data_IF_380750540832
#
_entry.id   IF_380750540832
#
_cell.length_a   1.000
_cell.length_b   1.000
_cell.length_c   1.000
_cell.angle_alpha   90.00
_cell.angle_beta   90.00
_cell.angle_gamma   90.00
#
_symmetry.space_group_name_H-M   'P 1'
#
loop_
_entity.id
_entity.type
_entity.pdbx_description
1 polymer ?
#
# COMPACT_ATOMS: atom_id res chain seq x y z
N UNK A 1 -11.43 -10.49 -15.79
CA UNK A 1 -11.38 -9.36 -15.69
C UNK A 1 -10.66 -8.62 -14.97
N UNK A 2 -9.89 -7.35 -15.66
CA UNK A 2 -8.94 -7.23 -15.15
C UNK A 2 -9.47 -5.79 -14.48
N UNK A 3 -9.43 -5.66 -13.29
CA UNK A 3 -10.10 -4.27 -12.39
C UNK A 3 -8.65 -3.57 -11.99
N UNK A 4 -8.52 -2.55 -12.73
CA UNK A 4 -7.29 -1.67 -12.92
C UNK A 4 -7.87 -0.85 -11.12
N UNK A 5 -7.37 -1.49 -10.27
CA UNK A 5 -7.86 -1.05 -8.94
C UNK A 5 -6.80 0.23 -8.83
N UNK A 6 -7.28 1.22 -8.88
CA UNK A 6 -6.22 2.55 -8.47
C UNK A 6 -5.84 2.40 -7.16
N UNK A 7 -4.45 3.11 -7.23
CA UNK A 7 -4.06 3.44 -5.94
C UNK A 7 -4.43 4.22 -4.37
N UNK A 8 -5.80 5.17 -4.95
CA UNK A 8 -6.33 5.46 -4.03
C UNK A 8 -7.49 4.44 -3.36
N UNK A 9 -7.86 3.56 -4.20
CA UNK A 9 -9.03 2.36 -3.55
C UNK A 9 -8.03 1.37 -2.35
N UNK A 10 -6.53 1.07 -3.06
CA UNK A 10 -5.60 -0.21 -2.49
C UNK A 10 -5.78 0.75 -1.10
N UNK A 11 -5.36 2.18 -1.18
CA UNK A 11 -5.12 2.54 0.23
C UNK A 11 -5.80 2.62 1.16
N UNK A 12 -7.05 3.01 0.55
CA UNK A 12 -8.48 3.22 1.38
C UNK A 12 -9.26 1.48 1.84
N UNK A 13 -8.43 0.45 1.40
CA UNK A 13 -8.69 -1.27 2.03
C UNK A 13 -7.76 -1.44 2.48
N UNK A 14 -6.71 -0.52 2.84
CA UNK A 14 -5.58 -1.21 3.86
C UNK A 14 -6.14 -1.06 5.56
N UNK A 15 -5.85 -2.49 6.01
CA UNK A 15 -6.64 -2.75 7.69
C UNK A 15 -5.98 -1.63 8.75
N UNK A 16 -6.71 -1.09 9.70
CA UNK A 16 -5.94 -0.52 10.93
C UNK A 16 -5.49 -1.54 11.43
N UNK A 17 -4.01 -1.77 11.00
CA UNK A 17 -3.33 -2.83 11.98
C UNK A 17 -2.24 -2.98 12.09
N UNK A 18 -1.17 -3.63 12.38
CA UNK A 18 0.23 -3.52 12.28
C UNK A 18 0.57 -4.14 11.07
N UNK A 19 1.18 -4.32 9.98
CA UNK A 19 2.10 -4.44 9.01
C UNK A 19 3.11 -3.75 8.31
N UNK A 20 3.45 -4.17 7.17
CA UNK A 20 4.35 -3.52 6.55
C UNK A 20 4.25 -3.66 5.43
N UNK A 21 4.45 -2.34 4.32
CA UNK A 21 4.35 -1.88 3.06
C UNK A 21 5.15 -2.34 1.87
N UNK A 22 5.22 -1.85 0.97
CA UNK A 22 5.91 -2.10 0.07
C UNK A 22 6.09 -0.96 -1.37
N UNK A 23 6.98 -0.40 -1.35
CA UNK A 23 6.72 0.90 -2.62
C UNK A 23 6.71 0.11 -4.09
N UNK A 24 6.57 0.38 -5.12
CA UNK A 24 6.76 0.41 -6.13
C UNK A 24 7.27 1.19 -7.46
N UNK A 25 8.38 1.56 -8.05
CA UNK A 25 8.20 2.62 -9.41
C UNK A 25 7.39 1.87 -10.06
N UNK A 26 7.12 2.46 -11.65
CA UNK A 26 6.49 2.23 -12.38
C UNK A 26 6.58 0.92 -13.11
N UNK A 27 7.89 0.46 -13.04
CA UNK A 27 8.40 -0.98 -13.61
C UNK A 27 8.24 -1.69 -12.88
N UNK A 28 7.74 -1.96 -11.69
CA UNK A 28 7.57 -2.84 -10.57
C UNK A 28 8.72 -2.59 -9.45
N UNK A 29 9.39 -2.56 -10.00
CA UNK A 29 10.93 -2.20 -8.99
C UNK A 29 10.27 -1.86 -7.25
N UNK A 30 11.12 -2.63 -6.53
CA UNK A 30 10.77 -2.08 -4.96
C UNK A 30 11.95 -1.09 -4.80
N UNK A 31 11.01 0.23 -4.34
CA UNK A 31 11.70 1.26 -3.88
C UNK A 31 11.60 1.42 -2.23
N UNK A 32 11.18 1.47 -1.50
CA UNK A 32 10.66 1.60 -0.45
C UNK A 32 10.35 0.35 0.21
N UNK A 33 9.90 -0.04 1.60
CA UNK A 33 9.17 -0.58 2.52
C UNK A 33 9.51 -0.10 3.72
N UNK A 34 8.33 0.04 4.35
CA UNK A 34 7.98 0.47 5.85
C UNK A 34 7.45 -0.03 6.52
N UNK A 35 7.22 -0.31 7.98
CA UNK A 35 6.38 -0.56 8.79
C UNK A 35 5.64 -0.02 10.07
N UNK A 36 4.71 -0.19 10.27
CA UNK A 36 3.86 0.78 10.81
C UNK A 36 3.16 -0.06 11.96
N UNK A 37 2.23 0.14 13.20
CA UNK A 37 1.30 -0.24 13.92
C UNK A 37 0.04 0.22 13.05
N UNK A 38 -0.23 0.95 12.40
CA UNK A 38 -1.27 1.07 11.55
C UNK A 38 -1.05 1.01 10.07
N UNK A 39 -1.28 0.05 9.42
CA UNK A 39 -1.20 0.58 7.57
C UNK A 39 -2.05 1.54 7.04
N UNK A 40 -3.32 1.64 7.60
CA UNK A 40 -3.84 2.90 7.17
C UNK A 40 -3.96 3.94 7.48
N UNK A 41 -3.31 4.37 8.91
CA UNK A 41 -2.95 5.35 8.89
C UNK A 41 -1.65 5.96 8.55
N UNK A 42 -0.46 5.42 7.96
CA UNK A 42 0.50 5.18 7.97
C UNK A 42 0.72 6.15 6.04
N UNK A 43 -0.19 5.46 5.81
CA UNK A 43 -0.26 5.36 3.64
C UNK A 43 -1.68 6.27 3.84
N UNK A 44 -2.62 6.57 3.83
CA UNK A 44 -3.77 7.59 3.92
C UNK A 44 -3.23 8.72 3.82
#
# INVERSE_FOLDING_TARGET
MNTSTTLKSKIAAMPDSPGVYVMKDALGAIIYIGKALSLRKRVS
#
